data_IF_149234056774
#
_entry.id   IF_149234056774
#
_cell.length_a   1.000
_cell.length_b   1.000
_cell.length_c   1.000
_cell.angle_alpha   90.00
_cell.angle_beta   90.00
_cell.angle_gamma   90.00
#
_symmetry.space_group_name_H-M   'P 1'
#
loop_
_entity.id
_entity.type
_entity.pdbx_description
1 polymer ?
#
# COMPACT_ATOMS: atom_id res chain seq x y z
N UNK A 1 -2.29 -4.94 -16.23
CA UNK A 1 -2.38 -4.05 -15.25
C UNK A 1 -3.99 -3.82 -15.40
N UNK A 2 -4.66 -3.58 -14.61
CA UNK A 2 -6.38 -2.94 -14.73
C UNK A 2 -6.18 -1.78 -13.86
N UNK A 3 -6.09 -0.64 -14.88
CA UNK A 3 -6.35 1.10 -14.13
C UNK A 3 -7.80 0.74 -13.98
N UNK A 4 -7.92 1.28 -12.44
CA UNK A 4 -9.27 1.95 -12.07
C UNK A 4 -9.23 3.04 -12.37
N UNK A 5 -10.26 3.89 -12.27
CA UNK A 5 -10.72 4.86 -12.29
C UNK A 5 -10.29 6.35 -12.28
N UNK A 6 -9.65 7.22 -12.99
CA UNK A 6 -9.08 8.48 -12.69
C UNK A 6 -10.02 9.27 -11.66
N UNK A 7 -9.09 9.85 -10.68
CA UNK A 7 -9.38 10.70 -10.28
C UNK A 7 -9.70 10.59 -8.84
N UNK A 8 -9.75 11.39 -7.65
CA UNK A 8 -10.04 10.92 -6.09
C UNK A 8 -11.54 11.20 -5.91
N UNK A 9 -12.51 10.11 -5.98
CA UNK A 9 -14.36 10.24 -5.77
C UNK A 9 -13.90 9.40 -4.77
N UNK A 10 -15.60 8.97 -4.54
CA UNK A 10 -16.23 8.04 -3.28
C UNK A 10 -15.91 6.97 -3.84
N UNK A 11 -16.43 6.69 -5.60
CA UNK A 11 -16.80 5.90 -5.60
C UNK A 11 -15.88 4.97 -5.49
N UNK A 12 -14.43 5.61 -6.17
CA UNK A 12 -12.48 4.87 -6.19
C UNK A 12 -13.14 4.49 -4.68
N UNK A 13 -12.87 5.06 -3.38
CA UNK A 13 -12.69 4.71 -2.16
C UNK A 13 -13.44 3.26 -2.11
N UNK A 14 -14.50 3.54 -1.83
CA UNK A 14 -16.03 2.72 -2.12
C UNK A 14 -15.09 1.18 -2.65
N UNK A 15 -15.18 1.66 -3.99
CA UNK A 15 -14.35 0.09 -4.83
C UNK A 15 -13.05 -0.49 -4.33
N UNK A 16 -12.06 0.51 -3.47
CA UNK A 16 -10.84 -0.09 -3.22
C UNK A 16 -11.59 -0.67 -1.76
N UNK A 17 -12.18 -0.49 -1.25
CA UNK A 17 -12.43 -1.01 0.41
C UNK A 17 -13.54 -1.78 0.04
N UNK A 18 -13.97 -2.60 -0.60
CA UNK A 18 -14.85 -3.87 -1.31
C UNK A 18 -13.82 -4.69 -1.28
N UNK A 19 -13.06 -3.95 -2.73
CA UNK A 19 -12.19 -5.06 -3.14
C UNK A 19 -11.16 -5.69 -1.67
N UNK A 20 -10.27 -4.67 -1.33
CA UNK A 20 -9.39 -5.25 -0.33
C UNK A 20 -10.44 -5.87 1.50
N UNK A 21 -11.82 -5.92 1.26
CA UNK A 21 -11.97 -6.28 2.01
C UNK A 21 -12.14 -5.16 3.49
N UNK A 22 -12.33 -4.02 3.83
CA UNK A 22 -12.10 -3.24 4.66
C UNK A 22 -13.17 -3.68 6.00
N UNK A 23 -12.28 -3.62 6.99
CA UNK A 23 -13.94 -3.17 7.92
C UNK A 23 -14.94 -1.75 7.83
N UNK A 24 -15.73 -1.92 7.82
CA UNK A 24 -16.99 -0.28 7.68
C UNK A 24 -16.40 0.90 8.42
N UNK A 25 -15.57 0.79 9.29
CA UNK A 25 -15.41 1.61 9.92
C UNK A 25 -14.37 2.73 8.97
N UNK A 26 -13.42 1.97 8.70
CA UNK A 26 -12.12 2.67 7.71
C UNK A 26 -12.86 2.97 6.70
N UNK A 27 -13.73 1.84 5.81
CA UNK A 27 -14.65 3.39 4.86
C UNK A 27 -14.58 4.23 5.03
N UNK A 28 -15.87 4.56 6.22
CA UNK A 28 -16.07 5.82 6.44
C UNK A 28 -15.30 6.61 7.33
N UNK A 29 -14.20 6.21 7.55
CA UNK A 29 -12.91 7.08 7.55
C UNK A 29 -12.72 7.87 6.70
N UNK A 30 -12.12 6.89 5.69
CA UNK A 30 -11.75 7.27 4.06
C UNK A 30 -12.30 8.12 3.19
N UNK A 31 -13.82 8.31 3.63
CA UNK A 31 -15.06 8.93 2.92
C UNK A 31 -14.79 10.50 3.62
N UNK A 32 -14.73 10.17 4.72
CA UNK A 32 -14.64 11.72 5.42
C UNK A 32 -13.22 12.42 5.00
N UNK A 33 -11.91 11.66 5.17
CA UNK A 33 -10.90 12.21 4.62
C UNK A 33 -10.87 12.72 3.14
N UNK A 34 -11.39 12.29 2.19
CA UNK A 34 -12.30 12.75 0.86
C UNK A 34 -12.65 14.01 1.59
N UNK A 35 -13.78 14.37 1.98
CA UNK A 35 -14.31 15.48 2.12
C UNK A 35 -13.22 16.18 2.86
N UNK A 36 -12.86 16.11 3.74
CA UNK A 36 -11.71 17.09 4.58
C UNK A 36 -10.84 17.76 3.01
N UNK A 37 -10.41 16.67 2.40
CA UNK A 37 -9.29 17.15 1.43
C UNK A 37 -9.68 18.09 0.28
N UNK A 38 -10.99 17.80 -0.15
CA UNK A 38 -11.81 19.03 -0.63
C UNK A 38 -12.47 19.89 0.18
N UNK A 39 -11.92 20.30 1.15
CA UNK A 39 -12.35 21.30 2.15
C UNK A 39 -11.14 22.19 2.41
N UNK A 40 -10.15 21.61 2.60
CA UNK A 40 -8.73 22.20 3.04
C UNK A 40 -8.30 23.24 1.25
N UNK A 41 -7.48 24.23 1.79
CA UNK A 41 -7.24 24.93 0.50
C UNK A 41 -5.63 24.43 -0.07
N UNK A 42 -5.27 24.47 -0.92
CA UNK A 42 -4.10 24.02 -1.20
C UNK A 42 -2.74 25.39 0.10
N UNK A 43 -1.50 23.83 0.09
CA UNK A 43 -0.95 24.34 0.92
C UNK A 43 -0.48 25.53 -0.06
N UNK A 44 0.43 26.39 0.99
CA UNK A 44 0.82 27.76 0.32
C UNK A 44 2.86 27.61 0.55
N UNK A 45 3.26 26.89 1.16
CA UNK A 45 4.18 26.31 1.59
C UNK A 45 4.58 24.93 0.42
N UNK A 46 6.01 25.10 0.18
CA UNK A 46 6.84 24.26 -0.80
C UNK A 46 6.73 24.53 -2.38
N UNK A 47 6.64 23.76 -3.18
CA UNK A 47 6.41 23.66 -4.89
C UNK A 47 4.95 24.29 -5.23
N UNK A 48 5.22 25.27 -6.19
CA UNK A 48 3.73 24.98 -6.78
C UNK A 48 2.58 24.26 -7.13
N UNK A 49 1.66 24.07 -6.81
CA UNK A 49 0.68 23.10 -7.26
C UNK A 49 -0.36 23.43 -7.91
N UNK A 50 -0.43 24.68 -8.56
CA UNK A 50 -1.50 25.27 -9.45
C UNK A 50 -1.81 24.36 -11.02
N UNK A 51 -0.73 23.69 -11.15
CA UNK A 51 -1.00 23.15 -12.24
C UNK A 51 -1.54 21.72 -11.97
N UNK A 52 -1.55 20.87 -10.84
CA UNK A 52 -1.81 19.82 -10.27
C UNK A 52 -3.28 19.56 -10.35
N UNK A 53 -3.91 18.43 -11.58
CA UNK A 53 -4.74 18.57 -11.95
C UNK A 53 -5.69 16.51 -11.53
N UNK A 54 -5.31 16.96 -9.99
CA UNK A 54 -5.77 15.77 -9.17
C UNK A 54 -7.31 14.75 -9.76
N UNK A 55 -7.77 15.26 -10.53
CA UNK A 55 -8.44 14.40 -11.33
C UNK A 55 -8.24 13.56 -12.40
N UNK A 56 -7.03 13.71 -13.09
CA UNK A 56 -6.32 12.96 -13.79
C UNK A 56 -5.17 12.21 -12.76
N UNK A 57 -5.28 11.78 -12.00
CA UNK A 57 -4.44 11.13 -11.14
C UNK A 57 -4.95 9.50 -11.47
N UNK A 58 -4.05 8.88 -11.32
CA UNK A 58 -4.58 7.34 -11.36
C UNK A 58 -3.93 7.20 -9.65
N UNK A 59 -4.99 6.95 -8.66
CA UNK A 59 -4.55 6.78 -7.21
C UNK A 59 -4.28 5.60 -6.73
N UNK A 60 -5.22 4.28 -7.24
CA UNK A 60 -4.77 2.56 -7.11
C UNK A 60 -4.60 2.28 -8.69
N UNK A 61 -3.21 1.67 -8.33
CA UNK A 61 -3.14 0.49 -8.99
C UNK A 61 -3.22 -1.19 -9.12
N UNK A 62 -4.06 -2.29 -9.76
CA UNK A 62 -3.55 -3.48 -9.19
C UNK A 62 -2.52 -3.81 -10.35
N UNK A 63 -1.73 -4.69 -9.31
CA UNK A 63 -0.06 -5.12 -9.89
C UNK A 63 -0.48 -6.53 -10.32
N UNK A 64 0.15 -7.35 -8.90
CA UNK A 64 0.07 -8.41 -8.87
C UNK A 64 -0.68 -9.33 -7.59
N UNK A 65 -0.53 -10.33 -7.19
CA UNK A 65 -1.26 -11.30 -5.65
C UNK A 65 0.17 -10.80 -5.60
N UNK A 66 0.09 -10.99 -4.14
CA UNK A 66 1.57 -11.08 -2.59
C UNK A 66 1.66 -12.65 -3.26
N UNK A 67 2.59 -12.98 -3.10
CA UNK A 67 3.62 -14.29 -2.52
C UNK A 67 4.88 -14.06 -1.69
N UNK A 68 5.18 -15.49 -1.07
CA UNK A 68 5.50 -15.98 -0.12
C UNK A 68 7.05 -16.13 0.35
N UNK A 69 7.70 -16.48 -1.16
CA UNK A 69 8.87 -16.53 -1.50
C UNK A 69 9.40 -15.79 -2.50
N UNK A 70 11.01 -15.43 -2.48
CA UNK A 70 11.42 -14.68 -3.75
C UNK A 70 11.36 -15.06 -4.93
N UNK A 71 11.15 -16.84 -5.01
CA UNK A 71 11.47 -17.25 -6.26
C UNK A 71 10.06 -17.64 -6.92
N UNK A 72 8.96 -17.25 -6.18
CA UNK A 72 7.17 -17.10 -6.98
C UNK A 72 7.63 -15.49 -7.36
N UNK A 73 8.45 -14.56 -7.29
CA UNK A 73 7.98 -13.73 -7.50
C UNK A 73 8.37 -13.24 -9.34
N UNK A 74 7.26 -12.54 -9.89
CA UNK A 74 7.37 -12.15 -11.50
C UNK A 74 9.10 -11.90 -11.95
N UNK A 75 8.94 -11.87 -12.91
CA UNK A 75 10.45 -12.00 -13.31
C UNK A 75 10.79 -10.69 -13.44
N UNK A 76 10.12 -9.24 -13.69
CA UNK A 76 10.37 -8.32 -14.15
C UNK A 76 10.25 -7.56 -12.72
N UNK A 77 9.91 -7.99 -11.97
CA UNK A 77 9.63 -7.53 -10.58
C UNK A 77 11.31 -8.13 -9.67
N UNK A 78 11.70 -9.44 -9.86
CA UNK A 78 12.70 -10.13 -9.29
C UNK A 78 14.00 -9.08 -9.69
N UNK A 79 14.19 -8.74 -10.94
CA UNK A 79 15.17 -8.41 -11.63
C UNK A 79 15.51 -7.05 -11.19
N UNK A 80 14.05 -6.39 -10.70
CA UNK A 80 14.19 -4.79 -10.26
C UNK A 80 14.37 -4.73 -9.08
N UNK A 81 14.31 -5.52 -8.38
CA UNK A 81 14.65 -5.49 -6.72
C UNK A 81 16.05 -5.98 -6.43
N UNK A 82 16.82 -7.44 -7.33
CA UNK A 82 18.13 -7.51 -7.54
C UNK A 82 18.85 -6.33 -7.94
N UNK A 83 18.47 -5.76 -8.46
CA UNK A 83 18.94 -4.52 -8.86
C UNK A 83 19.15 -3.43 -7.90
N UNK A 84 18.41 -3.36 -6.88
CA UNK A 84 18.06 -2.40 -5.71
C UNK A 84 18.68 -2.69 -4.57
N UNK A 85 19.12 -4.25 -5.09
CA UNK A 85 20.29 -4.93 -3.61
C UNK A 85 19.32 -5.55 -2.66
N UNK A 86 18.11 -6.03 -2.58
CA UNK A 86 17.18 -6.56 -1.39
C UNK A 86 17.05 -7.78 -0.80
N UNK A 87 18.25 -8.68 -1.87
CA UNK A 87 18.47 -9.87 -1.37
C UNK A 87 19.63 -10.16 -1.12
N UNK A 88 20.45 -8.98 -0.99
CA UNK A 88 21.61 -8.94 0.11
C UNK A 88 21.54 -7.99 1.75
N UNK A 89 20.12 -7.32 1.40
CA UNK A 89 19.92 -6.22 2.52
C UNK A 89 18.92 -7.59 3.44
N UNK A 90 18.23 -8.32 2.75
CA UNK A 90 17.33 -9.60 3.59
C UNK A 90 18.76 -10.18 4.43
N UNK A 91 19.67 -10.98 3.77
CA UNK A 91 20.50 -11.77 4.16
C UNK A 91 21.03 -10.64 5.50
N UNK A 92 21.75 -9.34 5.56
CA UNK A 92 22.22 -8.53 6.20
C UNK A 92 21.14 -8.10 7.72
N UNK A 93 20.18 -9.24 7.55
CA UNK A 93 19.71 -8.64 8.79
C UNK A 93 18.33 -7.61 9.20
N UNK A 94 17.92 -7.42 8.00
CA UNK A 94 16.49 -6.67 8.35
C UNK A 94 15.35 -7.66 9.12
N UNK A 95 15.10 -7.08 10.27
CA UNK A 95 14.42 -7.71 10.87
C UNK A 95 12.80 -7.78 10.71
N UNK A 96 12.42 -7.93 8.67
CA UNK A 96 11.71 -8.28 7.98
C UNK A 96 11.82 -7.13 6.69
N UNK A 97 11.23 -8.02 5.83
CA UNK A 97 11.41 -6.88 4.42
C UNK A 97 9.74 -6.84 3.80
N UNK A 98 9.56 -6.16 3.37
CA UNK A 98 7.69 -6.06 2.55
C UNK A 98 8.61 -5.06 1.78
N UNK A 99 8.09 -5.68 0.30
CA UNK A 99 7.86 -4.96 -1.57
C UNK A 99 6.83 -4.76 -1.09
N UNK A 100 6.81 -3.68 -1.72
CA UNK A 100 5.07 -3.13 -2.52
C UNK A 100 5.53 -2.46 -3.56
N UNK A 101 4.36 -2.75 -4.75
CA UNK A 101 4.23 -2.36 -6.44
C UNK A 101 2.99 -2.35 -7.02
N UNK A 102 3.23 -0.23 -6.57
CA UNK A 102 1.89 0.42 -7.08
C UNK A 102 0.99 0.44 -5.63
N UNK A 103 0.27 -0.04 -5.68
CA UNK A 103 -0.97 -0.46 -4.33
C UNK A 103 -1.13 -1.23 -3.82
N UNK A 104 -0.01 -2.79 -4.22
CA UNK A 104 -0.12 -3.77 -3.59
C UNK A 104 1.19 -4.47 -3.12
N UNK A 105 1.48 -4.90 -1.69
CA UNK A 105 2.22 -5.58 -1.56
C UNK A 105 2.77 -6.79 -1.85
N UNK A 106 3.69 -6.94 -2.93
CA UNK A 106 3.91 -8.30 -3.49
C UNK A 106 5.31 -9.21 -2.82
N UNK A 107 5.78 -8.63 -1.90
CA UNK A 107 6.82 -10.05 -1.20
C UNK A 107 6.40 -9.54 0.46
N UNK A 108 6.98 -10.42 1.29
CA UNK A 108 6.75 -9.88 3.04
C UNK A 108 7.60 -11.61 3.23
N UNK A 109 8.44 -10.65 4.18
CA UNK A 109 9.29 -11.88 5.24
C UNK A 109 10.17 -11.66 6.59
N UNK A 110 9.68 -11.75 7.39
CA UNK A 110 9.62 -11.45 9.13
C UNK A 110 10.52 -12.59 9.61
N UNK A 111 11.68 -12.24 10.02
CA UNK A 111 12.27 -13.35 11.03
C UNK A 111 11.27 -13.99 11.96
N UNK A 112 11.72 -15.13 12.47
CA UNK A 112 10.99 -15.97 13.35
C UNK A 112 11.21 -15.66 14.89
N UNK A 113 12.74 -15.07 15.07
CA UNK A 113 12.97 -14.65 16.24
C UNK A 113 12.06 -13.06 16.72
N UNK A 114 12.13 -12.84 15.80
CA UNK A 114 11.11 -10.85 15.82
C UNK A 114 9.87 -11.17 15.79
N UNK A 115 9.49 -12.29 15.31
CA UNK A 115 7.93 -12.68 15.37
C UNK A 115 7.79 -13.15 16.72
N UNK A 116 8.67 -13.93 17.39
CA UNK A 116 8.52 -14.69 18.70
C UNK A 116 8.46 -13.83 20.16
N UNK A 117 9.20 -12.15 19.63
CA UNK A 117 9.30 -11.17 20.45
C UNK A 117 7.70 -10.44 20.72
N UNK A 118 6.61 -10.46 19.35
CA UNK A 118 5.79 -9.79 19.42
C UNK A 118 5.26 -9.18 18.39
N UNK A 119 6.55 -8.95 17.74
CA UNK A 119 6.40 -8.07 16.65
C UNK A 119 5.28 -8.28 15.58
N UNK A 120 4.43 -7.31 15.19
CA UNK A 120 3.49 -7.73 14.31
C UNK A 120 4.09 -6.91 12.71
N UNK A 121 4.02 -7.63 11.89
CA UNK A 121 4.60 -6.88 10.62
C UNK A 121 3.81 -7.08 9.64
N UNK A 122 2.69 -7.10 9.39
CA UNK A 122 1.63 -7.27 8.33
C UNK A 122 1.32 -5.82 7.25
N UNK A 123 0.72 -6.41 5.89
CA UNK A 123 -0.12 -5.44 5.47
C UNK A 123 -0.92 -4.71 6.24
N UNK A 124 -1.25 -3.26 5.56
CA UNK A 124 -2.60 -2.74 6.23
C UNK A 124 -3.86 -3.47 6.26
N UNK A 125 -3.84 -3.79 5.09
CA UNK A 125 -5.32 -4.89 4.82
C UNK A 125 -5.32 -6.09 5.68
N UNK A 126 -4.56 -6.57 5.85
CA UNK A 126 -4.08 -7.54 7.09
C UNK A 126 -4.25 -7.24 8.07
N UNK A 127 -3.81 -6.24 8.48
CA UNK A 127 -3.74 -5.80 9.94
C UNK A 127 -5.04 -5.01 10.38
N UNK A 128 -5.99 -4.18 9.64
CA UNK A 128 -7.15 -3.86 9.76
C UNK A 128 -8.48 -5.29 9.80
N UNK A 129 -8.15 -6.31 9.60
CA UNK A 129 -8.98 -7.34 9.67
C UNK A 129 -8.58 -7.94 11.33
N UNK A 130 -7.10 -8.07 11.44
CA UNK A 130 -6.90 -9.30 12.45
C UNK A 130 -6.32 -8.72 13.65
N UNK A 131 -6.08 -7.23 13.53
CA UNK A 131 -5.86 -5.98 14.60
C UNK A 131 -6.51 -4.76 14.63
N UNK A 132 -7.75 -4.88 14.31
CA UNK A 132 -8.43 -3.69 14.13
C UNK A 132 -8.30 -2.63 15.71
N UNK A 133 -7.97 -2.89 16.37
CA UNK A 133 -7.70 -2.25 18.12
C UNK A 133 -6.57 -1.57 18.19
N UNK A 134 -5.20 -2.11 17.08
CA UNK A 134 -3.87 -1.83 17.25
C UNK A 134 -3.88 -0.48 15.91
N UNK A 135 -5.21 -0.62 15.08
CA UNK A 135 -5.07 0.03 14.13
C UNK A 135 -5.85 1.40 13.53
#
# INVERSE_FOLDING_TARGET
MKRTSVGLTAELIEEISREKGEPRWMLEHRLRALEIFRKLPMPRFGPDLSEVDFSDISYYLRTVEPVGSWEELPEEIRRTFEELGLPEAERKALAGLGAQVDSEVVYRSILAEVRAQGVIFEPMEEALKNHPELV
#
